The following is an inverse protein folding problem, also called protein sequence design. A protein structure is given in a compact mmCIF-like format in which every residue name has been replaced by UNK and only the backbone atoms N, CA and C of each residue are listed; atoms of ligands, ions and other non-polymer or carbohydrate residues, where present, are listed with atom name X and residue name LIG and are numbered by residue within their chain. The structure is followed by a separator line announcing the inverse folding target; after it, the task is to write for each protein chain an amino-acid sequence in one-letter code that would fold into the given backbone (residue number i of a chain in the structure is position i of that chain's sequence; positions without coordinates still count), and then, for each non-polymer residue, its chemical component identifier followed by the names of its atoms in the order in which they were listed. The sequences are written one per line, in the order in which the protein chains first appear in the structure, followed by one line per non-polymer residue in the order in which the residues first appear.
data_IF_668498168741
#
_entry.id   IF_668498168741
#
_cell.length_a   1.000
_cell.length_b   1.000
_cell.length_c   1.000
_cell.angle_alpha   90.00
_cell.angle_beta   90.00
_cell.angle_gamma   90.00
#
_symmetry.space_group_name_H-M   'P 1'
#
loop_
_entity.id
_entity.type
_entity.pdbx_description
1 polymer ?
#
# COMPACT_ATOMS: atom_id res chain seq x y z
N UNK A 1 -17.28 3.45 9.63
CA UNK A 1 -18.04 4.46 9.51
C UNK A 1 -17.06 4.76 8.26
N UNK A 2 -17.79 4.38 6.95
CA UNK A 2 -16.89 5.06 6.05
C UNK A 2 -17.64 6.13 4.84
N UNK A 3 -17.16 7.36 5.09
CA UNK A 3 -17.48 8.35 4.56
C UNK A 3 -16.41 8.28 3.19
N UNK A 4 -17.50 8.15 2.42
CA UNK A 4 -16.82 8.35 0.67
C UNK A 4 -16.93 9.48 0.18
N UNK A 5 -16.13 10.73 0.71
CA UNK A 5 -16.31 11.87 -0.06
C UNK A 5 -15.32 11.85 -0.92
N UNK A 6 -16.61 11.41 -2.31
CA UNK A 6 -15.63 11.96 -3.78
C UNK A 6 -15.64 13.20 -4.12
N UNK A 7 -14.49 13.65 -3.35
CA UNK A 7 -14.16 15.39 -4.10
C UNK A 7 -13.14 15.38 -5.45
N UNK A 8 -14.24 15.17 -6.21
CA UNK A 8 -14.35 15.81 -7.62
C UNK A 8 -13.22 17.16 -7.70
N UNK A 9 -12.03 16.59 -8.69
CA UNK A 9 -10.67 17.39 -8.65
C UNK A 9 -11.00 18.47 -9.13
N UNK A 10 -11.98 19.23 -9.38
CA UNK A 10 -12.59 20.25 -9.55
C UNK A 10 -13.37 21.24 -8.56
N UNK A 11 -12.90 21.78 -7.53
CA UNK A 11 -13.68 22.04 -6.79
C UNK A 11 -13.77 23.25 -7.74
N UNK A 12 -14.31 24.00 -8.31
CA UNK A 12 -14.46 25.16 -8.72
C UNK A 12 -15.44 25.75 -7.48
N UNK A 13 -14.77 26.98 -6.71
CA UNK A 13 -15.48 28.04 -5.81
C UNK A 13 -16.85 27.49 -4.95
N UNK A 14 -16.27 26.32 -3.90
CA UNK A 14 -17.46 26.60 -2.73
C UNK A 14 -17.49 27.58 -2.43
N UNK A 15 -18.43 28.26 -2.65
CA UNK A 15 -19.03 29.69 -1.79
C UNK A 15 -19.87 28.74 -1.00
N UNK A 16 -20.05 28.97 0.56
CA UNK A 16 -20.44 27.94 1.50
C UNK A 16 -21.37 29.36 2.27
N UNK A 17 -23.02 29.00 2.04
CA UNK A 17 -23.58 29.58 2.22
C UNK A 17 -24.20 29.43 3.93
N UNK A 18 -23.28 29.23 4.44
CA UNK A 18 -23.78 28.55 5.93
C UNK A 18 -22.40 29.26 7.22
N UNK A 19 -23.24 30.16 7.95
CA UNK A 19 -22.51 30.75 8.90
C UNK A 19 -21.79 29.60 9.98
N UNK A 20 -20.61 30.19 9.49
CA UNK A 20 -19.29 29.13 10.57
C UNK A 20 -18.46 27.43 9.56
N UNK A 21 -19.31 27.16 8.47
CA UNK A 21 -19.09 26.41 7.40
C UNK A 21 -17.77 26.18 7.11
N UNK A 22 -16.97 27.68 6.94
CA UNK A 22 -15.63 27.70 6.32
C UNK A 22 -14.45 27.04 6.95
N UNK A 23 -14.48 26.77 8.64
CA UNK A 23 -13.61 26.32 9.01
C UNK A 23 -13.70 24.45 8.81
N UNK A 24 -14.63 24.15 8.57
CA UNK A 24 -15.05 23.26 8.63
C UNK A 24 -14.58 22.24 6.88
N UNK A 25 -14.73 22.87 5.87
CA UNK A 25 -14.47 23.28 4.61
C UNK A 25 -12.73 23.01 4.58
N UNK A 26 -12.04 24.09 5.44
CA UNK A 26 -10.69 23.90 5.20
C UNK A 26 -10.15 22.99 5.55
N UNK A 27 -10.75 22.11 7.25
CA UNK A 27 -10.25 21.11 7.59
C UNK A 27 -10.84 19.54 6.39
N UNK A 28 -11.81 19.77 5.92
CA UNK A 28 -12.38 18.55 4.95
C UNK A 28 -11.22 18.63 3.57
N UNK A 29 -11.24 19.87 3.03
CA UNK A 29 -10.07 19.89 1.98
C UNK A 29 -8.81 19.38 2.42
N UNK A 30 -8.38 20.12 3.34
CA UNK A 30 -6.59 18.93 3.78
C UNK A 30 -6.62 17.76 4.20
N UNK A 31 -7.83 17.33 4.75
CA UNK A 31 -8.21 16.03 5.50
C UNK A 31 -8.11 15.16 3.75
N UNK A 32 -9.05 15.47 2.76
CA UNK A 32 -9.20 14.71 1.96
C UNK A 32 -8.14 14.29 0.87
N UNK A 33 -7.33 15.70 1.14
CA UNK A 33 -5.59 15.49 0.03
C UNK A 33 -4.74 14.28 1.04
N UNK A 34 -4.53 15.09 2.00
CA UNK A 34 -3.46 13.49 2.98
C UNK A 34 -4.40 12.00 3.02
N UNK A 35 -5.78 12.09 3.39
CA UNK A 35 -6.57 10.69 2.82
C UNK A 35 -6.52 10.07 1.28
N UNK A 36 -6.44 10.82 0.62
CA UNK A 36 -6.74 10.93 -0.77
C UNK A 36 -5.36 9.92 -1.48
N UNK A 37 -4.16 10.65 -1.27
CA UNK A 37 -3.24 10.28 -1.63
C UNK A 37 -2.91 8.94 -0.83
N UNK A 38 -3.03 8.47 0.27
CA UNK A 38 -2.81 7.31 1.30
C UNK A 38 -3.37 6.42 0.39
N UNK A 39 -4.89 6.69 0.14
CA UNK A 39 -5.53 5.93 -0.35
C UNK A 39 -5.24 5.26 -2.01
N UNK A 40 -4.53 6.28 -2.40
CA UNK A 40 -3.70 5.84 -4.25
C UNK A 40 -2.63 5.04 -3.82
N UNK A 41 -1.58 5.28 -2.91
CA UNK A 41 -0.71 4.62 -2.50
C UNK A 41 -0.71 3.02 -2.33
N UNK A 42 -2.14 3.41 -1.35
CA UNK A 42 -2.52 1.73 -1.02
C UNK A 42 -2.84 0.95 -2.07
N UNK A 43 -3.76 1.63 -2.96
CA UNK A 43 -4.31 0.66 -3.80
C UNK A 43 -3.49 0.47 -5.15
N UNK A 44 -2.65 1.34 -4.96
CA UNK A 44 -1.31 1.39 -6.29
C UNK A 44 -0.07 0.24 -5.65
N UNK A 45 -0.05 0.02 -4.50
CA UNK A 45 0.75 -1.15 -3.92
C UNK A 45 -0.26 -2.50 -3.94
N UNK A 46 -1.75 -2.35 -4.02
CA UNK A 46 -2.29 -3.45 -4.27
C UNK A 46 -2.65 -4.11 -5.72
N UNK A 47 -2.40 -3.08 -6.81
CA UNK A 47 -1.95 -3.05 -7.91
C UNK A 47 -1.03 -4.07 -8.05
N UNK A 48 0.45 -3.16 -7.79
CA UNK A 48 1.50 -3.53 -8.25
C UNK A 48 1.83 -5.36 -7.58
N UNK A 49 1.28 -5.45 -6.23
CA UNK A 49 1.16 -6.91 -5.70
C UNK A 49 0.69 -7.53 -6.48
N UNK A 50 -0.49 -7.54 -7.31
CA UNK A 50 -1.31 -8.17 -8.14
C UNK A 50 -0.75 -8.80 -9.52
N UNK A 51 0.44 -7.54 -10.27
CA UNK A 51 1.16 -7.81 -11.44
C UNK A 51 2.33 -8.95 -10.81
N UNK A 52 2.92 -8.70 -9.44
CA UNK A 52 4.32 -9.53 -9.01
C UNK A 52 4.11 -10.71 -8.47
N UNK A 53 2.92 -10.99 -8.14
CA UNK A 53 2.17 -12.12 -8.34
C UNK A 53 2.14 -13.22 -9.15
N UNK A 54 1.36 -12.47 -10.33
CA UNK A 54 1.35 -13.20 -11.83
C UNK A 54 2.67 -13.46 -12.62
N UNK A 55 3.50 -11.93 -12.35
CA UNK A 55 4.55 -12.49 -12.85
C UNK A 55 5.81 -13.22 -12.19
N UNK A 56 5.25 -13.93 -11.16
CA UNK A 56 6.48 -14.93 -10.32
C UNK A 56 5.84 -16.00 -10.27
N UNK A 57 4.53 -16.56 -11.07
CA UNK A 57 3.86 -17.70 -11.63
C UNK A 57 3.37 -17.85 -9.68
N UNK A 58 3.28 -17.05 -9.02
CA UNK A 58 2.52 -17.19 -7.80
C UNK A 58 0.70 -17.11 -7.59
N UNK A 59 0.17 -16.74 -8.90
CA UNK A 59 -1.29 -16.42 -9.15
C UNK A 59 -1.65 -17.75 -8.94
N UNK A 60 -2.89 -18.23 -7.86
CA UNK A 60 -3.41 -19.40 -7.17
C UNK A 60 -2.58 -19.50 -6.30
N UNK A 61 -1.29 -19.43 -5.60
CA UNK A 61 -0.23 -19.74 -4.66
C UNK A 61 -0.22 -18.84 -3.35
N UNK A 62 -0.75 -17.26 -3.53
CA UNK A 62 -0.90 -16.34 -3.45
C UNK A 62 -2.06 -15.20 -3.60
N UNK A 63 -2.96 -14.76 -2.74
CA UNK A 63 -4.15 -14.42 -2.74
C UNK A 63 -4.23 -12.91 -1.77
N UNK A 64 -4.74 -12.09 -2.54
CA UNK A 64 -5.17 -11.10 -1.33
C UNK A 64 -6.21 -11.44 -1.03
N UNK A 65 -6.57 -11.09 0.32
CA UNK A 65 -7.83 -11.52 1.00
C UNK A 65 -8.52 -10.43 1.44
N UNK A 66 -8.11 -9.48 1.57
CA UNK A 66 -8.47 -8.32 2.48
C UNK A 66 -7.15 -6.82 2.61
N UNK A 67 -8.11 -5.73 2.49
CA UNK A 67 -6.73 -4.59 2.70
C UNK A 67 -7.86 -3.71 3.57
N UNK A 68 -6.76 -3.24 4.93
CA UNK A 68 -7.75 -2.56 6.02
C UNK A 68 -6.30 -1.34 6.15
N UNK A 69 -6.85 -0.29 5.62
CA UNK A 69 -6.24 0.85 5.20
C UNK A 69 -4.71 1.08 4.44
N UNK A 70 -3.35 0.85 5.62
CA UNK A 70 -1.99 0.36 4.83
C UNK A 70 -1.75 -0.84 5.05
N UNK A 71 -2.84 -2.07 5.93
CA UNK A 71 -2.30 -2.86 5.83
C UNK A 71 -3.25 -4.21 4.54
N UNK A 72 -2.17 -4.92 3.97
CA UNK A 72 -2.28 -6.08 3.21
C UNK A 72 -1.99 -7.77 3.36
N UNK A 73 -3.61 -8.07 3.84
CA UNK A 73 -3.83 -9.00 4.35
C UNK A 73 -3.75 -9.99 2.91
N UNK A 74 -2.85 -11.22 2.99
CA UNK A 74 -2.52 -12.11 1.62
C UNK A 74 -2.37 -13.68 2.45
N UNK A 75 -3.60 -14.68 1.98
CA UNK A 75 -3.09 -16.05 2.38
C UNK A 75 -2.26 -16.32 0.73
N UNK A 76 -1.19 -17.14 1.17
CA UNK A 76 -0.22 -17.98 0.84
C UNK A 76 0.24 -19.03 1.29
N UNK A 77 -0.15 -20.59 0.57
CA UNK A 77 0.36 -21.51 0.50
C UNK A 77 1.91 -21.77 0.93
N UNK A 78 2.26 -22.66 1.94
CA UNK A 78 3.35 -22.65 2.61
C UNK A 78 4.83 -22.81 2.09
N UNK A 79 4.99 -23.13 1.24
CA UNK A 79 5.91 -23.02 0.03
C UNK A 79 6.55 -22.32 -0.93
N UNK A 80 5.40 -21.26 -0.50
CA UNK A 80 5.13 -19.83 -1.57
C UNK A 80 5.49 -18.37 -0.68
N UNK A 81 5.50 -18.89 0.46
CA UNK A 81 5.58 -17.77 1.51
C UNK A 81 6.42 -16.44 1.23
N UNK A 82 8.13 -17.15 1.24
CA UNK A 82 8.78 -16.39 0.89
C UNK A 82 8.91 -15.23 0.08
N UNK A 83 8.22 -16.05 -1.30
CA UNK A 83 8.36 -15.24 -2.51
C UNK A 83 7.48 -14.43 -2.54
N UNK A 84 5.96 -14.62 -2.03
CA UNK A 84 5.10 -14.20 -1.24
C UNK A 84 5.48 -12.51 -0.83
N UNK A 85 5.93 -12.73 0.54
CA UNK A 85 6.19 -11.72 1.32
C UNK A 85 7.12 -10.98 0.38
N UNK A 86 8.55 -11.21 -0.26
CA UNK A 86 9.25 -10.45 -1.12
C UNK A 86 8.54 -9.50 -2.09
N UNK A 87 7.68 -10.31 -2.54
CA UNK A 87 6.43 -9.63 -3.58
C UNK A 87 6.18 -8.62 -2.97
N UNK A 88 5.04 -8.94 -2.26
CA UNK A 88 4.44 -7.94 -0.98
C UNK A 88 5.26 -6.74 -0.48
N UNK A 89 6.14 -7.27 0.55
CA UNK A 89 6.91 -5.63 0.73
C UNK A 89 8.03 -5.12 -0.45
N UNK A 90 8.15 -5.55 -1.66
CA UNK A 90 8.19 -4.76 -3.12
C UNK A 90 7.46 -4.08 -3.34
N UNK A 91 6.29 -4.26 -3.65
CA UNK A 91 5.33 -4.20 -3.97
C UNK A 91 4.79 -2.30 -3.17
N UNK A 92 4.86 -2.46 -1.96
CA UNK A 92 4.39 -1.54 -0.72
C UNK A 92 5.68 -0.39 -1.09
N UNK A 93 7.04 -1.06 -1.00
CA UNK A 93 8.24 -0.45 -1.07
C UNK A 93 7.96 0.56 -2.20
N UNK A 94 7.53 0.27 -3.52
CA UNK A 94 7.86 0.65 -4.86
C UNK A 94 7.01 1.73 -5.13
N UNK A 95 6.21 2.00 -3.80
CA UNK A 95 4.97 3.44 -3.98
C UNK A 95 5.85 4.46 -3.45
N UNK A 96 6.74 4.27 -2.99
CA UNK A 96 7.59 5.78 -2.53
C UNK A 96 7.81 6.39 -3.73
N UNK A 97 7.93 6.04 -4.68
CA UNK A 97 8.09 7.23 -5.97
C UNK A 97 7.18 8.15 -6.28
N UNK A 98 6.03 7.18 -6.45
CA UNK A 98 4.69 7.46 -6.44
C UNK A 98 4.36 8.76 -5.39
N UNK A 99 4.75 8.86 -4.21
CA UNK A 99 4.70 10.06 -3.56
C UNK A 99 5.38 10.99 -3.75
N UNK A 100 6.54 10.76 -4.43
CA UNK A 100 7.45 11.88 -4.81
C UNK A 100 6.64 13.15 -5.29
N UNK A 101 6.17 13.05 -6.15
CA UNK A 101 5.50 14.30 -7.38
C UNK A 101 6.54 15.13 -7.63
N UNK A 102 6.50 16.77 -7.11
CA UNK A 102 6.93 17.57 -7.95
C UNK A 102 7.95 17.53 -6.21
N UNK A 103 8.49 17.03 -5.53
CA UNK A 103 9.16 16.68 -4.13
C UNK A 103 10.37 16.03 -4.81
N UNK A 104 11.49 16.55 -4.63
CA UNK A 104 12.84 16.68 -4.76
C UNK A 104 13.17 14.99 -4.60
N UNK A 105 12.71 14.42 -3.46
CA UNK A 105 13.32 13.43 -2.84
C UNK A 105 12.01 12.56 -2.89
N UNK A 106 12.20 11.25 -2.57
CA UNK A 106 11.48 10.22 -2.56
C UNK A 106 11.34 9.60 -1.00
N UNK A 107 10.20 9.97 0.20
CA UNK A 107 10.64 9.66 1.25
C UNK A 107 10.18 7.83 1.10
N UNK A 108 11.30 6.88 1.67
CA UNK A 108 11.50 5.77 2.16
C UNK A 108 9.92 5.58 2.91
N UNK A 109 9.56 3.71 2.23
CA UNK A 109 8.56 3.30 3.13
C UNK A 109 8.31 2.13 2.92
N UNK A 110 9.14 1.85 4.44
CA UNK A 110 9.61 0.87 4.87
C UNK A 110 8.41 -0.39 5.10
N UNK A 111 7.89 -1.29 4.66
CA UNK A 111 7.00 -2.15 4.81
C UNK A 111 7.14 -3.53 5.96
N UNK A 112 6.74 -3.52 7.09
CA UNK A 112 6.47 -4.48 8.43
C UNK A 112 5.86 -5.69 7.87
N UNK A 113 6.51 -6.92 8.05
CA UNK A 113 6.22 -8.25 7.60
C UNK A 113 5.33 -9.29 8.65
N UNK A 114 4.54 -9.86 8.46
CA UNK A 114 4.15 -10.50 9.59
C UNK A 114 3.71 -12.03 8.96
N UNK A 115 3.68 -12.83 9.38
CA UNK A 115 3.42 -14.49 9.37
C UNK A 115 2.83 -15.44 10.31
N UNK A 116 1.58 -15.93 9.77
CA UNK A 116 0.96 -16.91 10.85
C UNK A 116 -0.01 -17.92 10.37
N UNK A 117 -0.51 -18.69 11.00
CA UNK A 117 -1.89 -19.60 10.23
C UNK A 117 -2.79 -18.78 11.19
N UNK A 118 -3.09 -18.03 11.33
CA UNK A 118 -4.42 -17.07 11.44
C UNK A 118 -4.45 -15.55 11.49
N UNK A 119 -4.92 -14.67 11.14
CA UNK A 119 -4.75 -13.34 11.40
C UNK A 119 -4.34 -12.55 12.88
N UNK A 120 -4.80 -13.33 13.93
CA UNK A 120 -4.76 -13.23 15.46
C UNK A 120 -3.56 -13.77 15.74
N UNK A 121 -2.57 -14.48 15.21
CA UNK A 121 -1.57 -15.03 15.26
C UNK A 121 0.17 -14.77 14.07
N UNK A 122 -0.61 -13.68 13.76
CA UNK A 122 0.83 -13.00 13.07
C UNK A 122 1.96 -12.17 14.24
N UNK A 123 2.88 -13.08 13.29
CA UNK A 123 4.50 -13.16 14.02
C UNK A 123 5.45 -11.86 13.10
N UNK A 124 6.09 -11.25 13.80
CA UNK A 124 7.13 -10.81 12.82
C UNK A 124 7.86 -11.50 11.99
N UNK A 125 7.79 -11.35 10.54
CA UNK A 125 8.33 -11.97 9.60
C UNK A 125 9.13 -11.66 9.06
N UNK A 126 10.73 -12.01 8.54
CA UNK A 126 12.05 -11.94 7.66
C UNK A 126 11.70 -12.57 6.82
N UNK A 127 11.79 -12.08 5.15
CA UNK A 127 11.96 -13.12 4.03
C UNK A 127 13.61 -13.25 4.40
N UNK A 128 14.04 -15.00 4.36
CA UNK A 128 15.22 -15.35 4.03
C UNK A 128 15.85 -14.56 3.51
N UNK A 129 17.17 -14.31 3.41
CA UNK A 129 18.00 -14.07 2.07
C UNK A 129 17.67 -14.43 0.94
N UNK A 130 18.44 -13.63 -0.28
CA UNK A 130 18.08 -14.67 -1.80
C UNK A 130 19.08 -15.55 -1.28
N UNK A 131 18.88 -16.76 -1.98
CA UNK A 131 20.13 -17.95 -1.90
C UNK A 131 20.91 -17.87 -2.73
N UNK A 132 21.93 -17.05 -2.57
CA UNK A 132 22.90 -17.25 -3.49
C UNK A 132 23.36 -16.06 -4.87
N UNK A 133 23.69 -14.99 -4.08
CA UNK A 133 24.96 -14.45 -5.19
C UNK A 133 26.41 -14.37 -4.68
N UNK A 134 26.69 -15.91 -4.95
CA UNK A 134 27.84 -16.54 -4.30
C UNK A 134 29.15 -15.48 -4.93
N UNK A 135 30.62 -15.22 -4.18
CA UNK A 135 31.29 -14.74 -4.75
C UNK A 135 31.79 -15.08 -5.90
N UNK A 136 31.92 -15.05 -6.97
CA UNK A 136 31.97 -15.46 -8.54
C UNK A 136 31.31 -15.71 -9.29
N UNK A 137 31.08 -14.44 -10.09
CA UNK A 137 30.78 -14.27 -11.31
C UNK A 137 32.09 -13.00 -12.09
N UNK A 138 33.04 -13.66 -12.92
CA UNK A 138 34.13 -12.83 -13.36
C UNK A 138 34.21 -11.77 -14.14
#
# INVERSE_FOLDING_TARGET
MIKVVAACRRQGFVTWPVPGGAAEAERQAVNSLVQGSAADVAKGAMLELGRRLRGRGLAGRARLVLMVHDELLVEVEAPALPAAAGALAGAMQAQAGRLAGAARAAVPLPAALAAGPSWGQLVAYSPPAPLGGGPGAA
#
